data_IF_710219153446
#
_entry.id   IF_710219153446
#
_cell.length_a   1.000
_cell.length_b   1.000
_cell.length_c   1.000
_cell.angle_alpha   90.00
_cell.angle_beta   90.00
_cell.angle_gamma   90.00
#
_symmetry.space_group_name_H-M   'P 1'
#
loop_
_entity.id
_entity.type
_entity.pdbx_description
1 polymer ?
#
# COMPACT_ATOMS: atom_id res chain seq x y z
N UNK A 1 4.45 -24.78 -14.96
CA UNK A 1 3.80 -23.16 -14.68
C UNK A 1 5.00 -22.76 -13.24
N UNK A 2 5.72 -21.16 -13.39
CA UNK A 2 6.16 -20.79 -12.44
C UNK A 2 5.45 -19.99 -11.58
N UNK A 3 5.46 -19.97 -10.21
CA UNK A 3 4.98 -19.27 -8.98
C UNK A 3 5.39 -18.28 -8.20
N UNK A 4 5.18 -17.16 -8.18
CA UNK A 4 5.51 -16.03 -7.89
C UNK A 4 4.96 -16.03 -6.03
N UNK A 5 5.81 -15.85 -5.05
CA UNK A 5 5.64 -15.59 -3.59
C UNK A 5 6.39 -14.40 -2.75
N UNK A 6 5.57 -13.24 -3.01
CA UNK A 6 6.04 -11.99 -2.83
C UNK A 6 4.65 -11.14 -2.13
N UNK A 7 4.25 -11.53 -1.69
CA UNK A 7 2.72 -10.80 -0.26
C UNK A 7 2.07 -10.04 -1.32
N UNK A 8 1.64 -11.13 -2.33
CA UNK A 8 0.57 -10.44 -3.02
C UNK A 8 -0.71 -10.00 -2.71
N UNK A 9 -1.07 -9.20 -2.30
CA UNK A 9 -2.54 -9.39 -2.27
C UNK A 9 -3.60 -9.67 -3.79
N UNK A 10 -4.87 -10.89 -2.94
CA UNK A 10 -5.60 -10.87 -3.74
C UNK A 10 -6.59 -10.08 -4.28
N UNK A 11 -6.98 -9.83 -5.51
CA UNK A 11 -7.92 -8.86 -6.02
C UNK A 11 -8.53 -8.85 -7.12
N UNK A 12 -9.94 -8.54 -7.30
CA UNK A 12 -10.43 -9.63 -8.61
C UNK A 12 -9.65 -8.67 -9.69
N UNK A 13 -9.17 -7.90 -9.70
CA UNK A 13 -8.56 -7.50 -11.34
C UNK A 13 -7.76 -7.74 -11.31
N UNK A 14 -6.30 -8.54 -10.33
CA UNK A 14 -5.32 -9.74 -10.82
C UNK A 14 -6.30 -10.90 -11.11
N UNK A 15 -6.59 -11.21 -10.30
CA UNK A 15 -7.64 -12.30 -10.53
C UNK A 15 -7.73 -12.88 -12.09
N UNK A 16 -8.52 -11.80 -13.02
CA UNK A 16 -8.77 -12.02 -14.15
C UNK A 16 -7.31 -12.15 -15.07
N UNK A 17 -5.88 -11.86 -14.79
CA UNK A 17 -4.98 -11.97 -15.09
C UNK A 17 -4.19 -13.29 -14.69
N UNK A 18 -4.45 -13.61 -13.45
CA UNK A 18 -3.40 -14.82 -12.74
C UNK A 18 -4.30 -15.35 -12.12
N UNK A 19 -4.23 -16.80 -11.91
CA UNK A 19 -4.43 -17.80 -10.73
C UNK A 19 -4.05 -17.90 -9.43
N UNK A 20 -4.87 -17.29 -8.54
CA UNK A 20 -4.41 -17.78 -7.01
C UNK A 20 -4.38 -18.94 -5.85
N UNK A 21 -3.42 -19.48 -5.87
CA UNK A 21 -4.00 -20.64 -4.59
C UNK A 21 -4.53 -20.01 -3.47
N UNK A 22 -5.17 -20.77 -2.69
CA UNK A 22 -6.13 -21.06 -1.21
C UNK A 22 -4.88 -19.43 -0.67
N UNK A 23 -5.58 -18.26 -0.18
CA UNK A 23 -4.66 -17.79 1.10
C UNK A 23 -4.27 -18.39 2.14
N UNK A 24 -3.43 -17.78 2.43
CA UNK A 24 -1.92 -18.26 3.25
C UNK A 24 -1.48 -17.34 4.18
N UNK A 25 -2.08 -16.05 4.09
CA UNK A 25 -1.50 -14.85 5.22
C UNK A 25 -2.82 -13.96 4.82
N UNK A 26 -3.60 -13.47 6.01
CA UNK A 26 -4.42 -12.40 5.98
C UNK A 26 -3.68 -11.11 6.17
N UNK A 27 -3.77 -10.10 5.29
CA UNK A 27 -2.70 -9.24 6.16
C UNK A 27 -4.11 -7.59 5.40
N UNK A 28 -3.47 -7.33 6.41
CA UNK A 28 -4.42 -5.24 6.22
C UNK A 28 -3.03 -4.15 5.80
N UNK A 29 -3.73 -3.15 5.48
CA UNK A 29 -3.26 -1.64 5.67
C UNK A 29 -2.97 -1.40 6.68
N UNK A 30 -1.84 -0.53 6.98
CA UNK A 30 -1.10 0.55 8.12
C UNK A 30 -0.18 1.05 7.45
N UNK A 31 -0.34 2.19 8.18
CA UNK A 31 0.91 2.82 8.47
C UNK A 31 1.67 3.27 9.26
N UNK A 32 2.93 3.58 9.08
CA UNK A 32 4.18 3.47 9.96
C UNK A 32 4.98 5.08 9.89
N UNK A 33 4.75 5.48 11.08
CA UNK A 33 5.39 6.91 11.74
C UNK A 33 6.34 6.58 12.88
N UNK A 34 7.46 8.03 13.09
CA UNK A 34 8.15 7.77 13.83
C UNK A 34 7.56 7.14 14.99
N UNK A 35 8.13 6.61 15.99
CA UNK A 35 7.84 6.28 17.36
C UNK A 35 7.43 7.71 17.94
N UNK A 36 7.99 8.70 18.24
CA UNK A 36 8.05 10.00 18.39
C UNK A 36 6.76 10.85 18.20
N UNK A 37 6.38 10.46 17.26
CA UNK A 37 4.96 11.37 16.27
C UNK A 37 3.85 11.09 16.91
N UNK A 38 3.21 12.25 17.71
CA UNK A 38 2.06 12.30 18.06
C UNK A 38 0.86 13.04 17.12
N UNK A 39 1.26 13.26 16.22
CA UNK A 39 0.12 14.58 14.95
C UNK A 39 -0.85 12.94 14.17
N UNK A 40 0.02 11.92 13.53
CA UNK A 40 -0.31 11.12 12.83
C UNK A 40 -1.50 9.71 13.82
N UNK A 41 -2.98 9.92 13.18
CA UNK A 41 -3.24 9.03 14.32
C UNK A 41 -4.57 8.20 13.31
N UNK A 42 -4.82 9.09 12.01
CA UNK A 42 -5.91 8.79 11.36
C UNK A 42 -5.12 8.94 9.86
N UNK A 43 -6.61 8.62 8.89
CA UNK A 43 -5.99 8.78 7.58
C UNK A 43 -6.30 10.96 7.29
N UNK A 44 -6.66 10.98 7.61
CA UNK A 44 -6.88 12.38 7.38
C UNK A 44 -5.89 13.23 8.03
N UNK A 45 -5.14 12.87 9.19
CA UNK A 45 -4.33 13.43 9.69
C UNK A 45 -3.11 13.50 8.53
N UNK A 46 -3.24 12.80 7.46
CA UNK A 46 -2.07 12.50 6.15
C UNK A 46 -2.33 13.17 5.56
N UNK A 47 -3.57 14.37 5.05
CA UNK A 47 -3.86 15.41 4.13
C UNK A 47 -2.37 16.70 4.68
N UNK A 48 -1.85 17.30 3.26
CA UNK A 48 -0.45 18.08 3.07
C UNK A 48 0.31 17.27 3.83
N UNK A 49 0.48 15.93 4.14
CA UNK A 49 2.08 15.35 4.13
C UNK A 49 2.10 14.83 3.14
N UNK A 50 3.64 14.32 2.86
CA UNK A 50 4.22 13.67 2.03
C UNK A 50 3.96 12.10 2.50
N UNK A 51 3.78 11.33 1.57
CA UNK A 51 3.37 9.69 2.27
C UNK A 51 4.45 8.55 1.08
N UNK A 52 5.05 8.36 1.57
CA UNK A 52 6.25 7.12 0.68
C UNK A 52 5.10 6.01 0.90
N UNK A 53 5.00 5.39 -0.64
CA UNK A 53 4.67 4.15 -0.85
C UNK A 53 5.06 3.23 -1.71
N UNK A 54 4.56 1.99 -2.05
CA UNK A 54 5.22 1.15 -3.25
C UNK A 54 4.57 1.29 -4.75
N UNK A 55 4.92 1.66 -5.54
CA UNK A 55 4.53 1.63 -6.99
C UNK A 55 3.44 0.33 -7.12
N UNK A 56 2.73 0.13 -7.55
CA UNK A 56 2.18 -0.86 -8.01
C UNK A 56 1.40 -1.88 -6.83
N UNK A 57 1.52 -1.57 -5.79
CA UNK A 57 0.85 -2.30 -4.30
C UNK A 57 -0.69 -1.41 -4.09
N UNK A 58 -1.37 -2.42 -3.31
CA UNK A 58 -2.52 -1.93 -2.71
C UNK A 58 -2.50 -0.59 -2.00
N UNK A 59 -1.42 -0.55 -1.36
CA UNK A 59 -1.36 0.74 -0.32
C UNK A 59 -1.22 2.10 -1.55
N UNK A 60 -1.10 1.63 -1.88
CA UNK A 60 -0.62 2.71 -3.42
C UNK A 60 -2.01 3.49 -3.53
N UNK A 61 -2.98 1.88 -4.03
CA UNK A 61 -3.73 2.39 -4.34
C UNK A 61 -5.09 2.95 -3.68
N UNK A 62 -4.94 2.95 -2.52
CA UNK A 62 -5.97 2.92 -1.31
C UNK A 62 -5.54 4.72 -0.80
N UNK A 63 -4.03 4.42 -1.28
CA UNK A 63 -3.68 6.13 -0.50
C UNK A 63 -4.20 7.24 -1.75
N UNK A 64 -4.46 7.02 -3.07
CA UNK A 64 -4.65 7.49 -4.33
C UNK A 64 -6.45 7.56 -4.06
N UNK A 65 -6.72 6.80 -3.57
CA UNK A 65 -8.76 6.48 -3.34
C UNK A 65 -9.04 7.17 -1.84
N UNK A 66 -8.36 7.46 -1.37
CA UNK A 66 -8.63 8.10 -0.45
C UNK A 66 -8.06 9.67 -0.43
N UNK A 67 -7.07 9.85 -0.55
CA UNK A 67 -6.30 11.26 0.13
C UNK A 67 -6.20 12.11 -1.96
N UNK A 68 -6.17 11.25 -2.32
CA UNK A 68 -5.83 11.79 -3.87
C UNK A 68 -4.87 12.59 -4.44
N UNK A 69 -5.25 14.12 -4.40
CA UNK A 69 -4.34 15.54 -4.33
C UNK A 69 -4.17 15.85 -3.17
N UNK A 70 -4.88 15.87 -2.09
CA UNK A 70 -4.95 16.36 -0.57
C UNK A 70 -3.56 15.81 0.00
N UNK A 71 -3.16 14.75 -0.52
CA UNK A 71 -1.69 14.64 0.27
C UNK A 71 -0.01 14.35 -1.06
N UNK A 72 0.85 14.22 -0.92
CA UNK A 72 1.56 14.11 -1.59
C UNK A 72 2.18 12.34 -1.74
N UNK A 73 1.54 11.86 -2.41
CA UNK A 73 2.11 10.20 -2.21
C UNK A 73 2.96 10.12 -3.20
N UNK A 74 4.25 9.68 -2.41
CA UNK A 74 5.70 9.28 -3.33
C UNK A 74 5.79 7.83 -3.70
N UNK A 75 5.73 7.85 -5.28
CA UNK A 75 5.96 6.32 -5.12
C UNK A 75 6.77 6.09 -5.24
N UNK A 76 7.91 4.66 -4.64
CA UNK A 76 8.72 4.01 -4.71
C UNK A 76 8.71 2.79 -5.81
N UNK A 77 10.27 2.47 -6.19
CA UNK A 77 10.30 1.21 -6.92
C UNK A 77 10.23 -0.44 -6.22
N UNK A 78 11.19 0.14 -5.16
CA UNK A 78 11.36 -0.96 -4.17
C UNK A 78 11.21 -0.33 -2.77
N UNK A 79 10.88 -1.13 -1.79
CA UNK A 79 10.81 -1.11 -0.68
C UNK A 79 12.30 -0.57 0.30
N UNK A 80 13.37 -0.70 -0.56
CA UNK A 80 14.70 -0.09 0.28
C UNK A 80 15.06 1.25 -0.40
N UNK A 81 14.00 1.79 -1.79
CA UNK A 81 14.22 3.25 -1.91
C UNK A 81 13.27 4.19 -1.07
N UNK A 82 12.36 3.87 -0.01
CA UNK A 82 11.45 4.56 0.66
C UNK A 82 12.34 5.05 1.84
#
# INVERSE_FOLDING_TARGET
QEIAIAGTTITEERAQVVDFSDPYYDSGLQIIVRADNEEVSSIEDLEGLSVATKIGSTSYDFLQQELGEDADITPYPGTADM
#
